data_IF_085016510891
#
_entry.id   IF_085016510891
#
_cell.length_a   1.000
_cell.length_b   1.000
_cell.length_c   1.000
_cell.angle_alpha   90.00
_cell.angle_beta   90.00
_cell.angle_gamma   90.00
#
_symmetry.space_group_name_H-M   'P 1'
#
loop_
_entity.id
_entity.type
_entity.pdbx_description
1 polymer ?
#
# COMPACT_ATOMS: atom_id res chain seq x y z
N UNK A 1 -42.41 -17.63 -11.97
CA UNK A 1 -41.40 -16.66 -11.47
C UNK A 1 -41.80 -15.41 -12.32
N UNK A 2 -42.48 -13.95 -11.69
CA UNK A 2 -42.66 -13.00 -13.39
C UNK A 2 -41.80 -12.21 -12.78
N UNK A 3 -41.26 -11.57 -14.13
CA UNK A 3 -40.17 -10.04 -14.22
C UNK A 3 -40.73 -9.24 -13.09
N UNK A 4 -39.62 -8.40 -13.08
CA UNK A 4 -39.75 -7.25 -12.24
C UNK A 4 -40.06 -6.54 -12.78
N UNK A 5 -41.00 -5.20 -12.17
CA UNK A 5 -41.59 -4.63 -12.86
C UNK A 5 -40.63 -3.44 -13.09
N UNK A 6 -41.08 -2.44 -14.57
CA UNK A 6 -40.24 -1.27 -15.51
C UNK A 6 -40.31 0.17 -14.40
N UNK A 7 -39.44 0.68 -14.24
CA UNK A 7 -39.66 2.26 -13.45
C UNK A 7 -40.55 2.76 -13.68
N UNK A 8 -41.17 3.66 -13.15
CA UNK A 8 -42.41 4.32 -13.32
C UNK A 8 -41.94 5.79 -13.97
N UNK A 9 -42.44 6.21 -14.68
CA UNK A 9 -42.12 7.66 -15.58
C UNK A 9 -42.12 8.60 -14.54
N UNK A 10 -41.08 9.49 -14.36
CA UNK A 10 -41.17 10.59 -13.26
C UNK A 10 -42.09 11.52 -13.48
N UNK A 11 -42.32 11.82 -12.29
CA UNK A 11 -43.30 12.97 -12.18
C UNK A 11 -42.91 14.39 -12.80
N UNK A 12 -44.00 15.25 -13.82
CA UNK A 12 -44.15 16.48 -14.51
C UNK A 12 -43.32 17.16 -13.04
N UNK A 13 -42.45 17.88 -13.82
CA UNK A 13 -42.08 19.06 -12.60
C UNK A 13 -40.67 19.00 -11.93
N UNK A 14 -39.98 18.17 -11.97
CA UNK A 14 -38.52 18.26 -11.64
C UNK A 14 -37.44 18.66 -12.57
N UNK A 15 -36.89 19.93 -11.91
CA UNK A 15 -36.01 21.16 -12.58
C UNK A 15 -35.16 19.94 -13.24
N UNK A 16 -34.84 19.79 -14.30
CA UNK A 16 -33.48 19.42 -15.06
C UNK A 16 -32.28 19.58 -14.88
N UNK A 17 -31.39 18.75 -13.96
CA UNK A 17 -30.13 18.71 -13.68
C UNK A 17 -29.26 20.39 -14.77
N UNK A 18 -28.82 20.65 -14.21
CA UNK A 18 -28.09 22.26 -14.81
C UNK A 18 -26.86 21.51 -15.59
N UNK A 19 -26.60 22.26 -17.16
CA UNK A 19 -25.72 21.59 -17.75
C UNK A 19 -24.53 21.30 -17.07
N UNK A 20 -23.66 20.47 -16.91
CA UNK A 20 -22.30 20.15 -16.25
C UNK A 20 -21.58 21.81 -17.20
N UNK A 21 -20.71 22.28 -16.20
CA UNK A 21 -19.69 23.35 -17.14
C UNK A 21 -18.84 22.92 -17.50
N UNK A 22 -18.45 22.74 -18.96
CA UNK A 22 -17.47 22.18 -19.63
C UNK A 22 -15.98 22.45 -19.07
N UNK A 23 -15.52 23.38 -18.29
CA UNK A 23 -14.65 23.90 -17.71
C UNK A 23 -14.35 23.32 -16.06
N UNK A 24 -15.26 22.54 -15.73
CA UNK A 24 -15.30 21.87 -14.52
C UNK A 24 -13.91 21.02 -14.54
N UNK A 25 -13.38 20.83 -13.79
CA UNK A 25 -12.20 19.69 -13.58
C UNK A 25 -13.12 18.60 -13.40
N UNK A 26 -12.39 17.57 -14.21
CA UNK A 26 -13.09 16.19 -13.84
C UNK A 26 -13.51 15.67 -12.50
N UNK A 27 -14.77 15.19 -11.48
CA UNK A 27 -14.61 14.83 -10.25
C UNK A 27 -13.92 13.60 -10.00
N UNK A 28 -13.54 13.42 -9.04
CA UNK A 28 -11.92 13.18 -8.73
C UNK A 28 -12.68 11.71 -8.60
N UNK A 29 -12.11 10.59 -9.57
CA UNK A 29 -12.40 9.04 -9.68
C UNK A 29 -12.85 8.76 -7.88
N UNK A 30 -13.95 7.95 -8.80
CA UNK A 30 -14.94 7.27 -7.14
C UNK A 30 -13.78 6.17 -6.69
N UNK A 31 -14.00 6.29 -4.97
CA UNK A 31 -13.56 5.08 -4.57
C UNK A 31 -13.37 3.67 -5.15
N UNK A 32 -12.46 3.31 -5.45
CA UNK A 32 -12.26 1.98 -6.10
C UNK A 32 -12.05 1.13 -3.93
N UNK A 33 -12.90 0.13 -4.16
CA UNK A 33 -13.49 -0.44 -3.35
C UNK A 33 -11.46 -1.36 -2.50
N UNK A 34 -11.17 -1.58 -1.68
CA UNK A 34 -9.93 -1.60 -0.87
C UNK A 34 -8.68 -1.00 -0.87
N UNK A 35 -9.01 0.23 -1.57
CA UNK A 35 -7.68 1.38 -1.83
C UNK A 35 -7.54 1.71 -0.30
N UNK A 36 -6.08 1.73 -0.41
CA UNK A 36 -5.16 2.15 0.70
C UNK A 36 -4.60 2.85 0.66
N UNK A 37 -4.56 4.14 1.35
CA UNK A 37 -3.66 5.61 1.13
C UNK A 37 -2.12 5.32 1.98
N UNK A 38 -1.48 5.17 1.77
CA UNK A 38 0.25 5.53 2.21
C UNK A 38 0.80 6.57 2.27
N UNK A 39 0.52 7.68 3.45
CA UNK A 39 1.30 9.07 3.67
C UNK A 39 2.15 9.22 3.28
N UNK A 40 3.25 8.18 4.22
CA UNK A 40 4.45 8.05 4.63
C UNK A 40 5.28 7.64 3.33
N UNK A 41 4.57 6.21 2.42
CA UNK A 41 5.34 6.60 1.21
C UNK A 41 4.94 7.42 0.03
N UNK A 42 3.93 7.86 0.40
CA UNK A 42 3.81 8.89 -0.89
C UNK A 42 2.75 8.19 -2.25
N UNK A 43 2.04 6.80 -1.87
CA UNK A 43 1.16 6.58 -2.49
C UNK A 43 0.62 5.55 -1.99
N UNK A 44 -0.99 4.68 -2.58
CA UNK A 44 -2.00 4.47 -2.61
C UNK A 44 -2.03 3.06 -3.71
N UNK A 45 -2.73 2.17 -3.07
CA UNK A 45 -2.35 0.87 -3.36
C UNK A 45 -3.94 0.30 -3.24
N UNK A 46 -4.74 -0.50 -4.31
CA UNK A 46 -5.83 -1.66 -3.87
C UNK A 46 -4.99 -3.09 -3.13
N UNK A 47 -5.90 -3.10 -1.89
CA UNK A 47 -5.40 -4.18 -1.16
C UNK A 47 -5.85 -5.43 -2.52
N UNK A 48 -5.21 -6.99 -2.32
CA UNK A 48 -5.53 -7.57 -2.55
C UNK A 48 -6.91 -9.03 -2.30
N UNK A 49 -7.74 -8.95 -2.54
CA UNK A 49 -9.00 -10.29 -2.05
C UNK A 49 -8.29 -11.49 -0.98
N UNK A 50 -8.99 -10.98 -0.16
CA UNK A 50 -7.80 -12.02 0.84
C UNK A 50 -6.92 -11.61 1.71
N UNK A 51 -6.65 -10.66 1.64
CA UNK A 51 -5.28 -9.77 2.37
C UNK A 51 -5.84 -8.58 3.12
N UNK A 52 -5.08 -8.60 4.24
CA UNK A 52 -5.27 -7.35 4.69
C UNK A 52 -3.99 -6.25 5.18
N UNK A 53 -3.92 -5.23 5.52
CA UNK A 53 -2.88 -4.60 5.99
C UNK A 53 -2.51 -4.84 7.58
N UNK A 54 -1.40 -5.39 7.92
CA UNK A 54 -0.76 -5.94 9.45
C UNK A 54 -0.37 -4.70 9.30
N UNK A 55 0.01 -4.58 11.00
CA UNK A 55 -0.01 -3.23 11.76
C UNK A 55 1.65 -2.36 11.39
N UNK A 56 1.83 -1.26 10.97
CA UNK A 56 2.86 -1.12 10.32
C UNK A 56 3.60 -0.62 11.38
N UNK A 57 3.14 0.12 12.64
CA UNK A 57 4.09 0.46 13.83
C UNK A 57 5.32 0.43 13.93
N UNK A 58 6.04 -0.61 13.42
CA UNK A 58 7.61 -0.98 13.18
C UNK A 58 8.26 -0.35 11.91
N UNK A 59 7.37 -0.77 10.71
CA UNK A 59 8.04 0.18 9.70
C UNK A 59 8.23 1.11 9.36
N UNK A 60 9.75 1.73 9.04
CA UNK A 60 10.14 2.76 9.70
C UNK A 60 9.99 3.93 8.59
N UNK A 61 9.58 3.30 7.12
CA UNK A 61 9.47 4.29 6.01
C UNK A 61 8.98 4.51 5.20
N UNK A 62 7.43 4.50 5.38
CA UNK A 62 6.21 4.41 4.47
C UNK A 62 6.15 3.38 3.64
N UNK A 63 6.78 1.99 4.13
CA UNK A 63 6.22 0.77 3.62
C UNK A 63 5.16 0.09 4.28
N UNK A 64 4.25 -0.92 3.88
CA UNK A 64 3.20 -1.19 4.42
C UNK A 64 3.59 -2.96 4.09
N UNK A 65 3.11 -3.64 5.37
CA UNK A 65 3.11 -4.88 4.96
C UNK A 65 1.40 -5.52 4.91
N UNK A 66 1.03 -6.50 4.15
CA UNK A 66 0.04 -7.41 3.88
C UNK A 66 0.01 -8.56 4.65
N UNK A 67 -0.72 -9.32 5.14
CA UNK A 67 -0.95 -10.34 5.64
C UNK A 67 -1.99 -11.37 5.04
N UNK A 68 -1.97 -12.74 4.40
CA UNK A 68 -2.58 -13.69 4.13
C UNK A 68 -4.30 -13.08 5.15
N UNK A 69 -5.80 -13.07 5.12
CA UNK A 69 -6.17 -13.39 6.23
C UNK A 69 -6.71 -14.69 6.77
N UNK A 70 -6.65 -14.81 7.72
CA UNK A 70 -6.70 -16.60 8.25
C UNK A 70 -7.88 -16.99 7.89
N UNK A 71 -8.46 -18.43 7.28
CA UNK A 71 -9.47 -19.18 7.44
C UNK A 71 -10.54 -18.87 8.47
N UNK A 72 -11.60 -19.15 9.01
CA UNK A 72 -12.42 -18.83 9.41
C UNK A 72 -12.36 -20.09 10.25
N UNK A 73 -11.99 -19.75 12.16
CA UNK A 73 -11.59 -20.88 12.90
C UNK A 73 -10.30 -20.74 13.42
N UNK A 74 -9.24 -20.00 12.02
CA UNK A 74 -7.58 -20.06 12.91
C UNK A 74 -7.48 -18.54 13.20
N UNK A 75 -6.92 -18.46 14.38
CA UNK A 75 -6.41 -16.74 14.77
C UNK A 75 -5.41 -16.48 14.28
N UNK A 76 -4.58 -17.10 13.68
CA UNK A 76 -3.20 -16.54 12.89
C UNK A 76 -3.18 -16.25 11.44
N UNK A 77 -2.65 -15.77 10.59
CA UNK A 77 -2.23 -15.66 9.23
C UNK A 77 -0.92 -16.75 8.92
N UNK A 78 -1.29 -16.77 7.71
CA UNK A 78 0.13 -18.18 6.97
C UNK A 78 0.91 -16.68 7.36
N UNK A 79 2.35 -17.53 7.71
CA UNK A 79 3.56 -17.21 8.16
C UNK A 79 4.64 -17.41 7.01
N UNK A 80 4.36 -18.13 5.86
CA UNK A 80 4.73 -18.55 5.08
C UNK A 80 4.70 -18.05 3.43
N UNK A 81 3.54 -16.73 3.91
CA UNK A 81 3.01 -15.58 2.53
C UNK A 81 3.26 -14.48 3.67
N UNK A 82 3.57 -13.46 2.47
CA UNK A 82 3.50 -12.01 2.83
C UNK A 82 3.57 -11.22 1.85
N UNK A 83 3.20 -9.77 1.80
CA UNK A 83 3.51 -8.63 0.98
C UNK A 83 4.06 -7.54 1.69
N UNK A 84 5.37 -7.26 0.84
CA UNK A 84 6.11 -5.53 1.46
C UNK A 84 5.65 -5.01 0.40
N UNK A 85 5.34 -3.35 0.24
CA UNK A 85 5.65 -2.91 -0.43
C UNK A 85 5.56 -1.24 0.00
N UNK A 86 5.95 -0.77 -0.99
CA UNK A 86 6.41 0.58 -0.12
C UNK A 86 7.48 1.50 -1.51
N UNK A 87 7.96 2.71 -1.11
CA UNK A 87 9.08 3.71 -1.40
C UNK A 87 10.18 3.20 -2.29
N UNK A 88 10.75 2.63 -3.18
CA UNK A 88 11.80 2.43 -3.47
C UNK A 88 12.84 3.41 -3.60
N UNK A 89 13.68 3.14 -2.50
CA UNK A 89 14.59 4.51 -1.62
C UNK A 89 16.04 3.79 -2.43
N UNK A 90 16.58 5.00 -2.67
CA UNK A 90 18.29 4.64 -3.24
C UNK A 90 19.16 3.76 -1.85
N UNK A 91 18.56 3.88 -1.06
CA UNK A 91 19.20 2.99 0.31
C UNK A 91 19.20 1.65 0.07
N UNK A 92 17.81 1.67 -0.42
CA UNK A 92 18.18 0.19 -1.59
C UNK A 92 18.61 0.02 -2.39
N UNK A 93 19.07 -1.19 -2.59
CA UNK A 93 20.44 -1.69 -3.44
C UNK A 93 19.87 -1.27 -5.34
N UNK A 94 18.77 -1.67 -5.13
CA UNK A 94 18.01 -1.61 -5.81
C UNK A 94 17.43 -0.56 -6.52
N UNK A 95 17.15 0.17 -5.83
CA UNK A 95 17.10 2.24 -6.22
C UNK A 95 18.06 2.78 -6.87
N UNK A 96 19.18 1.95 -6.52
CA UNK A 96 20.38 2.92 -7.49
C UNK A 96 20.18 2.72 -8.52
N UNK A 97 19.72 1.36 -9.02
CA UNK A 97 19.48 1.24 -10.72
C UNK A 97 18.38 2.22 -11.47
N UNK A 98 19.33 2.05 -12.40
CA UNK A 98 18.59 3.45 -13.63
C UNK A 98 18.01 3.09 -14.31
N UNK A 99 17.21 1.22 -14.34
CA UNK A 99 16.40 0.79 -15.30
C UNK A 99 15.46 -0.41 -14.23
N UNK A 100 14.02 -0.78 -14.57
CA UNK A 100 13.09 -1.34 -13.60
C UNK A 100 13.73 -2.79 -13.58
N UNK A 101 14.13 -3.08 -14.66
CA UNK A 101 14.18 -4.85 -15.00
C UNK A 101 15.50 -4.86 -13.78
N UNK A 102 16.13 -4.50 -14.07
CA UNK A 102 17.62 -4.21 -13.14
C UNK A 102 17.07 -4.33 -11.45
N UNK A 103 16.37 -3.06 -11.20
CA UNK A 103 16.09 -2.80 -10.02
C UNK A 103 14.92 -4.21 -9.83
N UNK A 104 14.49 -4.72 -10.21
CA UNK A 104 13.11 -6.03 -9.98
C UNK A 104 14.34 -7.28 -9.72
N UNK A 105 15.01 -7.26 -10.58
CA UNK A 105 15.79 -8.75 -10.32
C UNK A 105 16.78 -8.63 -9.32
N UNK A 106 17.34 -6.98 -8.85
CA UNK A 106 18.13 -6.89 -7.97
C UNK A 106 17.30 -7.02 -6.20
N UNK A 107 16.37 -5.83 -6.50
CA UNK A 107 15.05 -6.30 -5.29
C UNK A 107 14.89 -7.85 -4.95
N UNK A 108 14.45 -8.62 -6.06
CA UNK A 108 14.17 -9.94 -5.67
C UNK A 108 15.02 -10.60 -5.12
N UNK A 109 16.61 -10.73 -5.50
CA UNK A 109 17.71 -11.00 -5.10
C UNK A 109 18.10 -10.91 -3.85
N UNK A 110 18.09 -9.55 -3.59
CA UNK A 110 18.40 -8.68 -2.19
C UNK A 110 17.23 -9.76 -0.80
N UNK A 111 15.99 -9.38 -1.19
CA UNK A 111 14.91 -9.59 -0.41
C UNK A 111 14.98 -11.34 -0.41
N UNK A 112 15.31 -12.33 -1.63
CA UNK A 112 15.39 -13.49 -1.48
C UNK A 112 16.43 -14.29 -0.37
N UNK A 113 17.31 -13.35 -0.61
CA UNK A 113 18.53 -13.48 0.64
C UNK A 113 17.80 -13.54 1.89
N UNK A 114 17.68 -12.72 2.42
CA UNK A 114 16.80 -11.54 3.86
C UNK A 114 16.22 -12.71 4.10
N UNK A 115 14.85 -13.07 3.36
CA UNK A 115 13.46 -14.15 3.57
C UNK A 115 13.69 -15.36 3.56
N UNK A 116 14.68 -15.68 2.94
CA UNK A 116 15.03 -17.29 2.50
C UNK A 116 16.50 -17.63 2.59
N UNK A 117 17.06 -17.39 3.53
CA UNK A 117 18.61 -17.54 4.09
C UNK A 117 19.09 -18.78 3.81
N UNK A 118 18.59 -19.61 3.32
CA UNK A 118 18.41 -21.23 3.44
C UNK A 118 18.96 -21.25 1.90
N UNK A 119 20.14 -22.47 1.99
CA UNK A 119 20.69 -22.49 0.31
C UNK A 119 19.79 -23.52 -0.52
N UNK A 120 19.69 -22.57 -1.67
CA UNK A 120 18.97 -23.17 -2.55
C UNK A 120 19.26 -23.08 -4.32
N UNK A 121 18.66 -23.41 -4.87
CA UNK A 121 18.58 -23.24 -6.60
C UNK A 121 17.76 -22.50 -6.81
N UNK A 122 17.55 -21.40 -7.62
CA UNK A 122 16.74 -20.43 -7.91
C UNK A 122 16.18 -21.05 -9.45
N UNK A 123 14.90 -21.65 -9.45
CA UNK A 123 14.59 -21.97 -10.79
C UNK A 123 13.24 -21.06 -11.46
N UNK A 124 12.56 -21.70 -12.34
CA UNK A 124 11.09 -20.86 -12.64
C UNK A 124 11.25 -19.31 -12.90
N UNK A 125 12.73 -18.53 -13.44
CA UNK A 125 12.82 -17.42 -13.45
C UNK A 125 11.79 -16.50 -14.56
N UNK A 126 11.38 -15.86 -14.30
CA UNK A 126 10.58 -14.71 -14.81
C UNK A 126 10.30 -13.36 -15.05
N UNK A 127 10.33 -12.33 -16.52
CA UNK A 127 10.16 -11.04 -15.76
C UNK A 127 8.91 -10.76 -17.04
N UNK A 128 7.68 -9.99 -15.86
CA UNK A 128 6.59 -9.34 -16.32
C UNK A 128 6.41 -8.35 -16.60
N UNK A 129 5.93 -7.41 -17.55
CA UNK A 129 6.27 -6.04 -17.55
C UNK A 129 5.03 -5.69 -16.98
N UNK A 130 5.20 -4.23 -16.32
CA UNK A 130 4.22 -3.71 -15.36
C UNK A 130 3.93 -2.33 -16.36
N UNK A 131 2.49 -2.03 -16.17
CA UNK A 131 2.08 -0.67 -16.57
C UNK A 131 1.09 0.09 -15.33
N UNK A 132 1.38 0.97 -14.38
CA UNK A 132 0.87 1.39 -12.84
C UNK A 132 0.15 2.87 -13.43
N UNK A 133 -1.00 2.29 -14.51
CA UNK A 133 -1.67 4.00 -15.01
C UNK A 133 -0.64 4.82 -15.77
N UNK A 134 0.01 4.17 -16.26
CA UNK A 134 0.89 5.12 -17.12
C UNK A 134 2.66 5.09 -17.05
N UNK A 135 2.99 4.84 -15.64
CA UNK A 135 4.25 4.71 -14.88
C UNK A 135 4.87 3.23 -15.62
N UNK A 136 5.93 2.94 -16.03
CA UNK A 136 6.12 1.97 -16.68
C UNK A 136 6.90 1.56 -15.47
N UNK A 137 7.13 -0.14 -15.18
CA UNK A 137 7.50 -0.99 -14.35
C UNK A 137 8.05 -2.28 -15.04
N UNK A 138 9.02 -3.08 -14.47
CA UNK A 138 8.89 -4.56 -14.02
C UNK A 138 9.11 -5.40 -13.38
N UNK A 139 8.25 -6.97 -13.37
CA UNK A 139 8.79 -7.43 -12.06
C UNK A 139 9.25 -8.59 -12.25
N UNK A 140 10.01 -9.39 -11.24
CA UNK A 140 10.98 -10.12 -11.31
C UNK A 140 10.61 -11.41 -10.60
N UNK A 141 10.23 -12.44 -10.80
CA UNK A 141 9.65 -14.18 -10.42
C UNK A 141 10.85 -15.05 -10.00
N UNK A 142 11.14 -15.76 -9.30
CA UNK A 142 11.69 -16.80 -9.35
C UNK A 142 11.41 -17.74 -8.05
N UNK A 143 11.38 -18.97 -8.11
CA UNK A 143 11.34 -20.01 -7.26
C UNK A 143 12.56 -20.94 -6.45
N UNK A 144 12.90 -20.85 -5.38
CA UNK A 144 13.71 -21.30 -4.82
C UNK A 144 13.90 -22.68 -4.43
N UNK A 145 14.31 -23.55 -4.81
CA UNK A 145 14.35 -25.03 -4.43
C UNK A 145 15.65 -25.42 -3.28
N UNK A 146 14.88 -25.63 -2.05
CA UNK A 146 15.57 -25.41 -0.87
C UNK A 146 16.90 -27.06 -0.80
N UNK A 147 17.89 -26.80 -0.78
CA UNK A 147 18.64 -28.39 -0.93
C UNK A 147 18.40 -29.45 0.56
N UNK A 148 17.40 -28.45 1.26
CA UNK A 148 16.98 -29.50 2.08
C UNK A 148 15.46 -29.95 1.64
N UNK A 149 14.71 -31.04 1.66
CA UNK A 149 13.58 -31.55 1.13
C UNK A 149 12.82 -30.96 2.06
N UNK A 150 13.33 -31.31 3.23
CA UNK A 150 11.79 -31.10 3.65
C UNK A 150 10.97 -29.47 4.15
N UNK A 151 11.61 -28.72 3.64
CA UNK A 151 11.60 -27.63 3.27
C UNK A 151 10.65 -27.18 2.24
N UNK A 152 9.34 -26.74 2.19
CA UNK A 152 8.39 -26.52 0.54
C UNK A 152 9.81 -25.33 0.05
N UNK A 153 9.52 -25.47 -1.56
CA UNK A 153 9.59 -24.68 -2.28
C UNK A 153 9.50 -23.21 -1.81
N UNK A 154 10.45 -22.20 -1.91
CA UNK A 154 10.10 -20.77 -1.49
C UNK A 154 9.92 -20.14 -3.31
N UNK A 155 8.80 -18.82 -2.66
CA UNK A 155 8.43 -18.54 -4.47
C UNK A 155 8.79 -16.85 -3.59
N UNK A 156 9.23 -15.86 -4.68
CA UNK A 156 9.10 -14.29 -4.90
C UNK A 156 9.15 -13.81 -5.91
N UNK A 157 8.28 -12.89 -5.71
CA UNK A 157 7.54 -11.79 -6.80
C UNK A 157 8.21 -10.79 -6.67
N UNK A 158 8.81 -10.02 -7.49
CA UNK A 158 9.75 -8.16 -7.02
C UNK A 158 9.07 -7.25 -8.15
N UNK A 159 8.12 -6.30 -7.91
CA UNK A 159 7.64 -5.68 -8.82
C UNK A 159 8.25 -4.35 -8.54
N UNK A 160 8.94 -3.64 -9.28
CA UNK A 160 8.71 -2.01 -9.46
C UNK A 160 8.66 -1.49 -10.82
N UNK A 161 7.26 -0.34 -9.91
CA UNK A 161 6.94 0.50 -10.98
C UNK A 161 7.40 1.84 -10.62
N UNK A 162 7.30 2.82 -12.09
CA UNK A 162 7.53 4.02 -11.62
C UNK A 162 8.79 4.66 -12.72
N UNK A 163 8.88 6.02 -12.65
CA UNK A 163 9.75 6.62 -13.56
C UNK A 163 11.35 5.99 -12.92
N UNK A 164 12.27 6.34 -13.57
CA UNK A 164 13.57 5.69 -13.12
C UNK A 164 14.32 7.23 -12.86
N UNK A 165 14.93 7.66 -11.82
CA UNK A 165 15.98 8.44 -11.34
C UNK A 165 16.66 8.59 -12.56
N UNK A 166 16.84 9.91 -13.23
CA UNK A 166 17.76 10.11 -14.58
C UNK A 166 19.14 9.96 -13.48
N UNK A 167 20.41 9.69 -14.69
CA UNK A 167 21.54 9.71 -14.23
C UNK A 167 21.89 11.24 -14.03
N UNK A 168 22.58 11.21 -13.01
CA UNK A 168 23.55 12.82 -12.10
C UNK A 168 22.42 13.79 -11.38
N UNK A 169 21.44 13.43 -11.48
CA UNK A 169 20.12 13.78 -10.70
C UNK A 169 20.36 14.32 -8.98
N UNK A 170 20.71 15.42 -8.72
CA UNK A 170 21.32 15.54 -7.05
C UNK A 170 20.59 15.00 -6.34
N UNK A 171 21.03 14.73 -5.17
CA UNK A 171 20.31 13.68 -4.03
C UNK A 171 19.18 14.00 -4.04
N UNK A 172 19.09 15.82 -3.48
CA UNK A 172 17.87 16.61 -3.08
C UNK A 172 16.53 16.73 -3.95
N UNK A 173 16.91 16.17 -5.18
CA UNK A 173 16.26 16.43 -6.54
C UNK A 173 15.36 15.53 -6.64
N UNK A 174 15.88 13.75 -6.52
CA UNK A 174 15.46 13.26 -6.17
C UNK A 174 14.47 12.48 -5.78
N UNK A 175 13.15 12.80 -6.59
CA UNK A 175 11.73 12.46 -6.32
C UNK A 175 11.62 11.26 -6.73
N UNK A 176 11.07 10.14 -5.34
CA UNK A 176 10.76 9.16 -5.24
C UNK A 176 9.87 8.59 -6.13
N UNK A 177 10.00 8.62 -7.37
CA UNK A 177 8.94 8.25 -8.52
C UNK A 177 8.89 6.82 -8.70
N UNK A 178 9.48 6.11 -8.01
CA UNK A 178 9.37 4.43 -7.95
C UNK A 178 8.95 4.14 -6.73
N UNK A 179 8.18 2.95 -6.92
CA UNK A 179 7.70 2.08 -5.70
C UNK A 179 8.02 0.78 -6.13
N UNK A 180 7.64 -0.01 -4.87
CA UNK A 180 8.14 -1.41 -5.11
C UNK A 180 7.20 -2.93 -4.69
N UNK A 181 6.90 -3.65 -4.94
CA UNK A 181 6.05 -4.70 -4.14
C UNK A 181 6.89 -6.05 -4.77
N UNK A 182 6.61 -6.87 -3.01
CA UNK A 182 7.50 -8.07 -2.75
C UNK A 182 6.42 -8.78 -2.43
N UNK A 183 6.46 -9.75 -3.34
CA UNK A 183 5.58 -10.58 -2.73
C UNK A 183 6.20 -12.49 -2.95
N UNK A 184 6.05 -12.82 -1.20
CA UNK A 184 6.54 -13.92 -0.69
C UNK A 184 5.45 -15.25 -0.62
N UNK A 185 5.95 -16.34 -1.24
CA UNK A 185 5.00 -17.54 -1.16
C UNK A 185 5.83 -18.82 -1.08
N UNK A 186 4.98 -19.87 -0.89
CA UNK A 186 5.80 -21.14 -0.49
C UNK A 186 4.77 -22.06 -1.78
N UNK A 187 5.86 -23.31 -1.82
CA UNK A 187 4.83 -24.25 -2.29
C UNK A 187 3.41 -24.34 -2.07
N UNK A 188 3.21 -24.16 -0.56
CA UNK A 188 1.78 -24.07 0.42
C UNK A 188 1.15 -23.51 0.27
N UNK A 189 1.79 -21.65 0.26
CA UNK A 189 0.61 -20.49 0.14
C UNK A 189 1.61 -19.91 -1.34
N UNK A 190 1.33 -20.09 -2.91
CA UNK A 190 2.07 -19.83 -3.72
C UNK A 190 1.91 -18.03 -4.11
N UNK A 191 2.76 -18.07 -5.18
CA UNK A 191 2.70 -16.28 -5.12
C UNK A 191 1.44 -16.53 -5.95
N UNK A 192 0.22 -15.66 -5.77
CA UNK A 192 -0.59 -14.94 -7.05
C UNK A 192 -0.21 -14.66 -7.78
N UNK A 193 0.58 -14.76 -8.91
CA UNK A 193 1.20 -14.27 -10.42
C UNK A 193 0.47 -12.58 -10.57
N UNK A 194 -1.06 -13.17 -11.09
CA UNK A 194 -2.36 -12.29 -11.40
C UNK A 194 -2.30 -11.11 -10.36
N UNK A 195 -2.36 -11.47 -9.39
CA UNK A 195 -2.64 -10.81 -8.17
C UNK A 195 -2.04 -9.55 -7.90
N UNK A 196 -0.43 -10.28 -7.63
CA UNK A 196 0.83 -9.00 -7.71
C UNK A 196 0.86 -8.32 -8.68
N UNK A 197 0.36 -8.57 -9.58
CA UNK A 197 0.52 -7.92 -10.90
C UNK A 197 -0.22 -6.56 -10.93
N UNK A 198 -1.72 -6.96 -10.94
CA UNK A 198 -2.64 -6.54 -10.31
C UNK A 198 -2.42 -5.19 -9.42
N UNK A 199 -1.90 -5.90 -8.46
CA UNK A 199 -1.07 -5.03 -6.94
C UNK A 199 -0.41 -3.83 -7.69
N UNK A 200 0.85 -4.18 -7.97
CA UNK A 200 1.50 -3.11 -8.60
C UNK A 200 1.07 -2.35 -10.02
N UNK A 201 0.24 -2.15 -10.63
CA UNK A 201 -0.20 -1.47 -11.39
C UNK A 201 -1.51 -0.92 -10.55
N UNK A 202 -1.71 -1.22 -9.59
CA UNK A 202 -2.58 -0.38 -8.55
C UNK A 202 -2.13 0.96 -8.12
N UNK A 203 -1.13 0.92 -8.14
CA UNK A 203 0.02 1.83 -7.62
C UNK A 203 -0.22 3.17 -8.17
N UNK A 204 -0.66 4.21 -7.21
CA UNK A 204 -0.89 5.57 -8.18
C UNK A 204 0.15 6.81 -6.62
N UNK A 205 1.00 7.50 -7.30
CA UNK A 205 1.01 8.47 -6.52
C UNK A 205 -0.08 9.31 -5.24
N UNK A 206 0.42 9.11 -4.20
CA UNK A 206 -0.92 10.07 -3.04
C UNK A 206 0.06 11.31 -2.29
N UNK A 207 -0.60 12.11 -1.91
CA UNK A 207 0.01 12.94 -1.14
C UNK A 207 -1.50 13.49 -0.12
N UNK A 208 -1.54 13.41 1.21
CA UNK A 208 -2.58 14.01 2.38
C UNK A 208 -3.17 15.22 1.62
N UNK A 209 -4.74 15.60 1.16
CA UNK A 209 -5.29 16.55 1.21
C UNK A 209 -4.67 17.50 1.86
N UNK A 210 -4.80 18.95 1.78
CA UNK A 210 -3.86 20.23 2.39
C UNK A 210 -5.17 20.13 3.65
N UNK A 211 -5.08 20.39 4.76
CA UNK A 211 -5.65 20.79 5.76
C UNK A 211 -6.69 21.65 5.98
N UNK A 212 -7.87 22.03 6.11
CA UNK A 212 -8.70 23.19 6.07
C UNK A 212 -8.17 24.04 6.10
N UNK A 213 -8.62 25.56 5.70
CA UNK A 213 -8.34 26.53 6.46
C UNK A 213 -8.27 26.79 7.85
N UNK A 214 -7.44 27.25 9.06
CA UNK A 214 -7.77 27.72 10.24
C UNK A 214 -9.10 28.09 10.28
N UNK A 215 -10.16 28.09 11.38
CA UNK A 215 -11.36 28.97 11.37
C UNK A 215 -11.23 29.99 11.95
N UNK A 216 -11.37 31.64 11.31
CA UNK A 216 -11.21 32.49 11.70
C UNK A 216 -12.05 33.12 13.13
N UNK A 217 -12.74 32.09 13.48
CA UNK A 217 -13.45 32.16 14.64
C UNK A 217 -13.25 30.85 15.56
N UNK A 218 -12.25 30.06 15.32
CA UNK A 218 -11.90 29.20 16.55
C UNK A 218 -11.07 29.74 17.23
N UNK A 219 -11.52 29.58 19.01
CA UNK A 219 -11.01 29.84 20.33
C UNK A 219 -9.23 30.23 19.73
N UNK A 220 -8.88 30.96 20.50
CA UNK A 220 -7.29 30.84 19.61
C UNK A 220 -6.58 29.28 20.94
N UNK A 221 -5.70 28.75 20.17
CA UNK A 221 -5.45 27.69 21.41
C UNK A 221 -4.64 27.99 22.84
N UNK A 222 -5.43 27.47 23.50
CA UNK A 222 -4.71 27.46 25.22
C UNK A 222 -3.13 28.11 25.25
N UNK A 223 -2.64 28.35 25.90
CA UNK A 223 -1.38 28.95 26.14
C UNK A 223 -0.59 27.81 26.68
N UNK A 224 0.48 27.60 25.67
CA UNK A 224 1.06 26.02 26.05
C UNK A 224 1.49 26.06 27.60
N UNK A 225 0.91 25.28 28.51
CA UNK A 225 1.87 25.15 29.86
C UNK A 225 2.83 25.49 29.68
N UNK A 226 3.64 25.97 30.76
CA UNK A 226 5.62 26.31 30.96
C UNK A 226 6.01 24.13 31.47
N UNK A 227 5.05 24.11 31.97
CA UNK A 227 5.59 22.88 32.15
C UNK A 227 4.90 21.37 31.52
N UNK A 228 4.19 22.07 30.69
CA UNK A 228 4.05 20.09 30.11
C UNK A 228 5.40 19.85 29.09
N UNK A 229 5.40 18.70 28.66
CA UNK A 229 6.27 17.72 28.15
C UNK A 229 6.45 18.14 26.54
N UNK A 230 7.61 18.45 26.07
CA UNK A 230 7.60 19.06 24.73
C UNK A 230 6.86 18.25 24.06
N UNK A 231 6.32 18.57 23.25
CA UNK A 231 4.93 18.32 22.43
C UNK A 231 5.83 17.28 20.85
N UNK A 232 5.46 15.79 21.60
CA UNK A 232 6.06 14.67 20.56
C UNK A 232 5.83 14.82 18.94
N UNK A 233 6.36 14.86 18.45
CA UNK A 233 5.53 15.27 16.84
C UNK A 233 4.36 14.20 16.04
N UNK A 234 3.84 14.38 16.29
CA UNK A 234 2.03 13.88 15.52
C UNK A 234 2.15 12.16 15.81
N UNK A 235 0.79 12.31 16.33
CA UNK A 235 -0.05 11.34 16.73
C UNK A 235 -1.07 12.04 16.50
N UNK A 236 -1.95 11.27 16.12
CA UNK A 236 -3.23 11.87 15.67
C UNK A 236 -4.20 11.94 16.77
N UNK A 237 -5.10 12.90 17.03
CA UNK A 237 -6.25 12.92 17.82
C UNK A 237 -6.96 11.71 18.55
N UNK A 238 -7.00 11.89 19.76
CA UNK A 238 -7.75 10.49 20.44
C UNK A 238 -9.41 10.79 20.17
N UNK A 239 -9.73 9.86 19.45
CA UNK A 239 -11.16 9.28 19.46
C UNK A 239 -11.91 9.34 20.55
N UNK A 240 -12.37 10.26 21.03
CA UNK A 240 -13.21 10.06 21.80
C UNK A 240 -13.90 8.69 22.44
N UNK A 241 -13.88 8.02 23.28
CA UNK A 241 -14.09 6.83 23.82
C UNK A 241 -15.38 7.20 24.55
N UNK A 242 -17.19 7.66 23.79
CA UNK A 242 -18.08 8.00 24.72
C UNK A 242 -18.50 6.27 24.87
N UNK A 243 -18.32 5.83 26.03
CA UNK A 243 -19.18 4.88 26.87
C UNK A 243 -18.00 3.68 27.59
N UNK A 244 -17.45 3.91 28.50
CA UNK A 244 -16.77 3.67 30.12
C UNK A 244 -17.83 3.06 30.57
N UNK A 245 -17.99 1.83 31.46
CA UNK A 245 -18.72 1.42 32.30
C UNK A 245 -18.80 1.82 33.74
N UNK A 246 -19.91 2.15 34.67
CA UNK A 246 -19.59 2.86 35.35
C UNK A 246 -19.39 2.66 37.03
N UNK A 247 -17.68 2.35 36.88
CA UNK A 247 -17.60 1.97 38.21
C UNK A 247 -15.97 2.31 38.54
N UNK A 248 -15.33 3.22 38.05
CA UNK A 248 -14.10 4.04 38.44
C UNK A 248 -14.63 5.43 38.69
N UNK A 249 -14.79 5.67 39.76
CA UNK A 249 -14.72 7.09 40.48
C UNK A 249 -14.21 6.59 42.11
N UNK A 250 -13.00 7.95 42.43
CA UNK A 250 -12.11 7.24 43.64
C UNK A 250 -13.12 8.42 44.45
N UNK A 251 -12.87 7.93 45.39
CA UNK A 251 -13.82 8.30 46.49
C UNK A 251 -13.28 9.56 46.79
N UNK A 252 -13.70 10.88 47.81
CA UNK A 252 -13.07 12.21 47.53
C UNK A 252 -12.73 12.21 49.36
#
# INVERSE_FOLDING_TARGET
AAPPPAPAPGAPGAPAPAPADPNAPPPPPAPEPGRVDNAAGGFSYVVPAGWKVSDATQLSYGQALLTKIPPEGTPEPPNDTSVLLGRLDLKLFAGAESDNSKAAVRLASDMGEFFMPFPGTRVNQETVPLDANGMPGVASYYEVKFTDANKPNGQIWAGVVGAPTPPGTPRGQRAPERWFVVWLGSATNPVDKGAAVALANSIRPWAPPPPPPADPNAPPPPPADPNAPPARPGVGVPVPVTDAPPEMLPPA
#
